data_IF_103342473222
#
_entry.id   IF_103342473222
#
_cell.length_a   1.000
_cell.length_b   1.000
_cell.length_c   1.000
_cell.angle_alpha   90.00
_cell.angle_beta   90.00
_cell.angle_gamma   90.00
#
_symmetry.space_group_name_H-M   'P 1'
#
loop_
_entity.id
_entity.type
_entity.pdbx_description
1 polymer ?
#
# COMPACT_ATOMS: atom_id res chain seq x y z
N UNK A 1 13.34 -15.93 -46.18
CA UNK A 1 11.97 -15.77 -45.63
C UNK A 1 12.31 -16.81 -44.22
N UNK A 2 11.66 -16.45 -43.02
CA UNK A 2 11.55 -16.98 -41.80
C UNK A 2 10.61 -17.92 -41.58
N UNK A 3 10.01 -18.85 -42.06
CA UNK A 3 8.80 -19.78 -41.99
C UNK A 3 8.34 -19.45 -40.66
N UNK A 4 7.10 -18.88 -40.47
CA UNK A 4 6.44 -18.80 -39.18
C UNK A 4 5.92 -19.55 -38.32
N UNK A 5 6.74 -20.12 -37.45
CA UNK A 5 6.10 -21.63 -36.83
C UNK A 5 4.82 -21.84 -36.50
N UNK A 6 4.60 -22.79 -36.67
CA UNK A 6 2.78 -23.55 -36.80
C UNK A 6 2.50 -22.96 -34.83
N UNK A 7 1.06 -22.06 -34.57
CA UNK A 7 0.82 -21.71 -33.68
C UNK A 7 0.39 -22.94 -32.89
N UNK A 8 0.99 -23.09 -31.49
CA UNK A 8 -0.04 -24.15 -30.54
C UNK A 8 -1.12 -23.82 -29.99
N UNK A 9 -2.22 -23.56 -30.21
CA UNK A 9 -3.26 -23.17 -29.96
C UNK A 9 -3.41 -23.48 -28.84
N UNK A 10 -3.40 -24.55 -28.05
CA UNK A 10 -3.42 -24.96 -26.21
C UNK A 10 -2.22 -23.84 -25.60
N UNK A 11 -1.08 -23.32 -25.97
CA UNK A 11 -0.25 -22.34 -25.19
C UNK A 11 -0.49 -21.46 -25.44
N UNK A 12 -1.36 -20.91 -27.10
CA UNK A 12 -1.85 -19.58 -27.03
C UNK A 12 -3.02 -18.98 -26.03
N UNK A 13 -3.61 -20.05 -26.18
CA UNK A 13 -5.28 -20.36 -25.23
C UNK A 13 -4.30 -19.64 -23.54
N UNK A 14 -3.60 -20.54 -23.29
CA UNK A 14 -2.84 -20.51 -22.06
C UNK A 14 -2.40 -19.25 -21.72
N UNK A 15 -1.87 -18.51 -22.83
CA UNK A 15 -1.26 -17.03 -22.41
C UNK A 15 -1.99 -15.95 -22.48
N UNK A 16 -2.86 -16.30 -23.19
CA UNK A 16 -4.04 -15.19 -23.26
C UNK A 16 -4.86 -15.52 -21.99
N UNK A 17 -5.39 -16.45 -21.06
CA UNK A 17 -5.77 -16.72 -19.94
C UNK A 17 -4.82 -15.76 -18.60
N UNK A 18 -3.55 -16.17 -18.83
CA UNK A 18 -2.89 -15.46 -17.92
C UNK A 18 -2.72 -14.00 -18.36
N UNK A 19 -2.77 -13.44 -19.25
CA UNK A 19 -2.68 -11.77 -19.86
C UNK A 19 -3.88 -11.16 -18.66
N UNK A 20 -5.22 -11.96 -19.40
CA UNK A 20 -6.46 -11.83 -18.66
C UNK A 20 -6.40 -11.62 -17.48
N UNK A 21 -5.53 -12.68 -16.47
CA UNK A 21 -5.79 -12.58 -15.34
C UNK A 21 -4.64 -11.19 -14.56
N UNK A 22 -4.04 -11.05 -15.01
CA UNK A 22 -2.90 -10.32 -14.59
C UNK A 22 -3.64 -9.00 -14.84
N UNK A 23 -3.92 -8.52 -15.97
CA UNK A 23 -5.14 -7.34 -15.99
C UNK A 23 -6.52 -7.12 -15.46
N UNK A 24 -6.68 -8.53 -15.01
CA UNK A 24 -7.87 -8.20 -13.52
C UNK A 24 -7.36 -8.00 -12.71
N UNK A 25 -6.37 -8.61 -12.14
CA UNK A 25 -5.76 -8.07 -10.98
C UNK A 25 -5.44 -6.65 -10.85
N UNK A 26 -4.95 -6.24 -11.84
CA UNK A 26 -4.23 -4.34 -11.79
C UNK A 26 -5.47 -3.95 -11.51
N UNK A 27 -6.70 -4.51 -12.17
CA UNK A 27 -7.95 -3.65 -12.17
C UNK A 27 -8.41 -3.70 -10.57
N UNK A 28 -7.99 -4.74 -10.08
CA UNK A 28 -8.09 -4.93 -8.93
C UNK A 28 -7.57 -4.26 -7.74
N UNK A 29 -6.05 -4.11 -7.97
CA UNK A 29 -5.72 -3.52 -6.85
C UNK A 29 -6.05 -1.77 -7.05
N UNK A 30 -6.37 -1.22 -8.43
CA UNK A 30 -6.96 0.38 -8.46
C UNK A 30 -8.40 0.21 -7.61
N UNK A 31 -9.16 -0.49 -7.95
CA UNK A 31 -10.28 -0.75 -6.80
C UNK A 31 -10.19 -0.66 -5.56
N UNK A 32 -9.15 -2.27 -5.48
CA UNK A 32 -8.36 -1.76 -3.64
C UNK A 32 -8.28 -0.60 -2.96
N UNK A 33 -7.22 0.23 -4.04
CA UNK A 33 -6.85 1.83 -3.69
C UNK A 33 -8.14 3.06 -3.44
N UNK A 34 -9.14 2.37 -4.11
CA UNK A 34 -10.12 3.67 -3.96
C UNK A 34 -11.01 2.93 -2.66
N UNK A 35 -11.14 1.41 -2.10
CA UNK A 35 -11.78 0.79 -0.91
C UNK A 35 -10.81 1.94 0.39
N UNK A 36 -9.46 1.67 -0.02
CA UNK A 36 -8.53 1.86 1.43
C UNK A 36 -8.66 4.11 1.25
N UNK A 37 -8.86 4.32 0.47
CA UNK A 37 -8.88 5.87 0.68
C UNK A 37 -10.13 6.36 0.69
N UNK A 38 -11.17 6.19 0.67
CA UNK A 38 -12.52 5.65 0.83
C UNK A 38 -13.00 5.37 2.28
N UNK A 39 -12.32 4.83 2.83
CA UNK A 39 -12.28 3.97 3.65
C UNK A 39 -13.33 3.11 4.17
N UNK A 40 -13.44 2.87 2.92
CA UNK A 40 -14.67 1.28 2.97
C UNK A 40 -14.68 0.27 3.33
N UNK A 41 -13.22 -0.29 3.16
CA UNK A 41 -12.72 -1.86 3.94
C UNK A 41 -12.64 -1.65 5.42
N UNK A 42 -12.16 -0.57 5.53
CA UNK A 42 -12.12 0.16 7.25
C UNK A 42 -13.61 -0.29 8.17
N UNK A 43 -14.56 0.43 7.31
CA UNK A 43 -16.22 0.55 7.89
C UNK A 43 -16.71 -0.92 7.60
N UNK A 44 -16.44 -1.29 6.60
CA UNK A 44 -17.21 -3.21 6.98
C UNK A 44 -16.25 -4.06 7.92
N UNK A 45 -14.91 -3.41 8.17
CA UNK A 45 -14.52 -4.40 8.98
C UNK A 45 -14.94 -3.91 10.25
N UNK A 46 -14.78 -2.67 10.59
CA UNK A 46 -15.28 -2.02 12.05
C UNK A 46 -16.67 -1.97 12.27
N UNK A 47 -17.72 -2.07 11.17
CA UNK A 47 -19.26 -2.41 11.68
C UNK A 47 -20.57 -3.59 10.90
N UNK A 48 -19.09 -4.86 10.51
CA UNK A 48 -19.95 -5.79 9.87
C UNK A 48 -20.25 -6.01 8.98
N UNK A 49 -21.40 -6.80 8.18
CA UNK A 49 -22.16 -6.78 7.16
C UNK A 49 -22.91 -5.92 7.10
N UNK A 50 -23.09 -5.77 5.56
CA UNK A 50 -24.04 -4.02 5.99
C UNK A 50 -24.53 -3.82 3.86
N UNK A 51 -25.45 -3.70 3.75
CA UNK A 51 -26.01 -3.41 2.32
C UNK A 51 -24.86 -2.14 1.76
N UNK A 52 -25.31 -1.42 0.22
CA UNK A 52 -24.47 -0.71 -0.23
C UNK A 52 -24.59 1.08 0.34
N UNK A 53 -26.13 0.39 0.99
CA UNK A 53 -26.59 2.41 1.31
C UNK A 53 -25.85 2.68 2.79
N UNK A 54 -26.15 1.79 3.32
CA UNK A 54 -25.47 1.49 4.93
C UNK A 54 -23.65 1.76 4.93
N UNK A 55 -22.94 1.33 4.12
CA UNK A 55 -21.79 2.27 4.07
C UNK A 55 -21.74 3.42 3.36
N UNK A 56 -22.68 3.28 2.31
CA UNK A 56 -22.36 5.22 1.81
C UNK A 56 -22.50 6.16 2.93
N UNK A 57 -23.53 5.56 3.13
CA UNK A 57 -24.02 6.33 4.74
C UNK A 57 -22.81 6.57 5.90
N UNK A 58 -22.62 5.76 6.30
CA UNK A 58 -21.19 5.53 7.14
C UNK A 58 -19.88 6.04 6.78
N UNK A 59 -20.01 6.46 5.35
CA UNK A 59 -18.72 6.65 5.25
C UNK A 59 -18.08 8.36 3.86
N UNK A 60 -19.55 8.78 4.36
CA UNK A 60 -19.99 9.79 3.53
C UNK A 60 -20.17 9.66 1.92
N UNK A 61 -20.52 8.93 1.33
CA UNK A 61 -20.30 8.27 0.12
C UNK A 61 -20.98 8.48 -0.57
N UNK A 62 -21.32 8.31 -2.06
CA UNK A 62 -22.51 7.52 -2.94
C UNK A 62 -22.89 6.62 -2.72
N UNK A 63 -24.09 5.95 -2.33
CA UNK A 63 -24.63 4.89 -2.62
C UNK A 63 -24.47 4.21 -3.88
N UNK A 64 -24.61 4.90 -4.86
CA UNK A 64 -24.41 4.27 -6.94
C UNK A 64 -22.59 3.68 -6.64
N UNK A 65 -21.89 4.54 -6.41
CA UNK A 65 -20.70 4.31 -6.58
C UNK A 65 -20.31 3.30 -5.34
N UNK A 66 -20.51 3.36 -4.76
CA UNK A 66 -20.18 2.61 -3.32
C UNK A 66 -20.87 0.83 -3.92
N UNK A 67 -22.25 0.77 -4.34
CA UNK A 67 -23.05 -0.34 -4.73
C UNK A 67 -21.90 -0.93 -6.27
N UNK A 68 -20.98 -0.16 -6.79
CA UNK A 68 -20.61 -0.77 -8.22
C UNK A 68 -18.85 -1.17 -7.77
N UNK A 69 -18.73 -0.27 -6.48
CA UNK A 69 -17.17 -1.02 -5.81
C UNK A 69 -17.28 -2.45 -5.15
N UNK A 70 -18.57 -2.47 -4.23
CA UNK A 70 -18.68 -3.76 -3.87
C UNK A 70 -18.75 -4.85 -4.87
N UNK A 71 -19.34 -4.25 -5.84
CA UNK A 71 -19.54 -5.75 -6.25
C UNK A 71 -18.00 -6.06 -7.47
N UNK A 72 -17.39 -5.07 -8.12
CA UNK A 72 -16.58 -5.21 -8.22
C UNK A 72 -15.44 -6.45 -7.07
N UNK A 73 -15.45 -6.02 -5.62
CA UNK A 73 -14.82 -6.68 -5.03
C UNK A 73 -15.47 -7.99 -4.46
N UNK A 74 -16.55 -8.18 -4.66
CA UNK A 74 -17.03 -9.30 -4.47
C UNK A 74 -16.57 -10.07 -5.84
N UNK A 75 -16.70 -9.75 -7.17
CA UNK A 75 -16.55 -10.73 -8.14
C UNK A 75 -14.59 -10.81 -8.38
N UNK A 76 -13.77 -9.82 -7.08
CA UNK A 76 -12.74 -10.09 -7.01
C UNK A 76 -11.92 -10.96 -6.04
N UNK A 77 -13.50 -11.86 -4.95
CA UNK A 77 -12.84 -11.87 -4.14
C UNK A 77 -12.55 -11.37 -2.47
N UNK A 78 -12.84 -10.05 -2.73
CA UNK A 78 -12.29 -9.08 -1.12
C UNK A 78 -13.05 -9.16 -0.15
N UNK A 79 -14.28 -8.99 -0.88
CA UNK A 79 -15.72 -9.27 -0.24
C UNK A 79 -16.53 -10.04 -0.34
N UNK A 80 -17.17 -10.36 0.69
CA UNK A 80 -18.43 -11.34 0.47
C UNK A 80 -19.86 -10.60 0.34
N UNK A 81 -20.78 -11.47 -0.66
CA UNK A 81 -21.91 -11.03 -0.76
C UNK A 81 -23.14 -12.09 -0.60
N UNK A 82 -24.11 -11.75 0.80
CA UNK A 82 -25.25 -12.50 0.98
C UNK A 82 -26.53 -12.06 0.20
N UNK A 83 -27.07 -12.64 -1.24
CA UNK A 83 -28.56 -12.86 -1.83
C UNK A 83 -29.26 -12.46 -0.54
N UNK A 84 -29.74 -13.33 0.13
CA UNK A 84 -30.82 -13.41 1.05
C UNK A 84 -30.80 -12.44 1.56
N UNK A 85 -29.86 -11.19 2.46
CA UNK A 85 -29.77 -10.27 2.81
C UNK A 85 -29.32 -9.33 1.97
N UNK A 86 -29.09 -9.54 1.08
CA UNK A 86 -28.16 -8.42 0.43
C UNK A 86 -26.97 -7.68 0.94
N UNK A 87 -26.30 -8.45 1.97
CA UNK A 87 -25.92 -7.82 2.73
C UNK A 87 -24.42 -7.98 2.31
N UNK A 88 -23.35 -7.03 2.48
CA UNK A 88 -21.51 -7.69 1.83
C UNK A 88 -20.64 -7.33 3.11
N UNK A 89 -19.73 -8.42 3.05
CA UNK A 89 -18.81 -8.37 4.55
C UNK A 89 -17.82 -8.82 3.87
N UNK A 90 -17.19 -8.18 4.75
CA UNK A 90 -15.35 -8.29 4.85
C UNK A 90 -15.05 -9.37 5.83
N UNK A 91 -14.67 -10.61 4.90
CA UNK A 91 -14.38 -11.67 5.75
C UNK A 91 -12.89 -11.14 6.84
N UNK A 92 -13.38 -11.65 7.88
CA UNK A 92 -12.28 -11.32 9.48
C UNK A 92 -10.77 -11.60 8.43
N UNK A 93 -10.46 -12.64 7.73
CA UNK A 93 -9.35 -13.04 7.33
C UNK A 93 -8.53 -12.24 6.70
N UNK A 94 -9.14 -11.36 5.71
CA UNK A 94 -9.12 -10.19 4.65
C UNK A 94 -8.63 -8.91 5.32
N UNK A 95 -9.20 -8.44 6.73
CA UNK A 95 -9.16 -7.07 7.31
C UNK A 95 -7.70 -6.53 8.06
N UNK A 96 -6.80 -7.97 7.85
CA UNK A 96 -5.19 -7.74 8.46
C UNK A 96 -4.84 -6.90 7.07
N UNK A 97 -5.17 -7.55 6.44
CA UNK A 97 -4.36 -7.06 4.94
C UNK A 97 -4.61 -5.62 3.82
N UNK A 98 -5.94 -4.80 4.28
CA UNK A 98 -6.95 -4.03 3.66
C UNK A 98 -7.60 -3.55 4.28
N UNK A 99 -7.75 -3.66 5.64
CA UNK A 99 -8.37 -2.66 6.86
C UNK A 99 -7.77 -2.15 8.03
N UNK A 100 -6.52 -3.13 8.35
CA UNK A 100 -5.78 -2.88 9.70
C UNK A 100 -4.51 -1.29 9.61
N UNK A 101 -4.90 -0.21 9.51
CA UNK A 101 -3.84 0.32 9.04
C UNK A 101 -2.77 0.32 10.31
N UNK A 102 -1.42 0.38 9.26
CA UNK A 102 -0.31 0.40 10.49
C UNK A 102 0.00 -0.53 11.35
N UNK A 103 -0.62 -2.09 10.45
CA UNK A 103 -0.38 -3.47 11.04
C UNK A 103 1.16 -3.65 10.44
N UNK A 104 1.48 -5.23 10.08
CA UNK A 104 2.92 -5.49 9.62
C UNK A 104 2.71 -6.13 8.27
N UNK A 105 0.86 -6.82 8.24
CA UNK A 105 0.95 -7.11 6.52
C UNK A 105 -0.16 -6.53 5.84
N UNK A 106 -0.36 -4.58 6.41
CA UNK A 106 -1.13 -3.94 5.50
C UNK A 106 -0.80 -3.99 4.64
N UNK A 107 -1.80 -3.70 3.26
CA UNK A 107 -1.22 -3.50 1.41
C UNK A 107 -1.85 -2.51 1.23
N UNK A 108 -3.19 -1.30 2.24
CA UNK A 108 -3.26 -0.21 2.05
C UNK A 108 -2.12 1.00 1.54
N UNK A 109 -0.85 0.62 1.92
CA UNK A 109 0.24 1.93 1.52
C UNK A 109 0.50 1.21 -0.14
N UNK A 110 0.90 0.11 -0.20
CA UNK A 110 0.89 -0.46 -1.72
C UNK A 110 0.22 0.13 -2.22
N UNK A 111 -1.27 -0.64 -2.53
CA UNK A 111 -2.33 0.18 -2.78
C UNK A 111 -2.10 1.42 -3.39
N UNK A 112 -1.67 2.54 -2.14
CA UNK A 112 -1.85 3.97 -2.55
C UNK A 112 -0.62 3.98 -3.82
N UNK A 113 0.19 3.18 -3.73
CA UNK A 113 1.53 3.62 -4.83
C UNK A 113 0.89 3.14 -6.01
N UNK A 114 0.21 2.36 -6.21
CA UNK A 114 -0.09 2.01 -7.67
C UNK A 114 -0.56 3.20 -8.88
N UNK A 115 -1.27 3.66 -8.40
CA UNK A 115 -2.31 4.45 -9.21
C UNK A 115 -0.88 5.55 -9.55
N UNK A 116 -0.15 5.91 -9.06
CA UNK A 116 1.00 6.87 -9.07
C UNK A 116 2.40 6.15 -9.86
N UNK A 117 2.65 5.20 -9.84
CA UNK A 117 3.13 4.19 -10.57
C UNK A 117 2.80 4.36 -12.04
N UNK A 118 1.37 4.37 -12.67
CA UNK A 118 1.19 4.02 -13.50
C UNK A 118 1.29 5.55 -13.99
N UNK A 119 1.05 7.06 -13.59
CA UNK A 119 0.97 7.72 -13.74
C UNK A 119 2.41 8.27 -14.68
N UNK A 120 3.36 7.55 -14.44
CA UNK A 120 4.78 7.76 -14.95
C UNK A 120 4.94 7.17 -16.09
N UNK A 121 4.15 5.68 -16.71
CA UNK A 121 4.73 5.23 -17.52
C UNK A 121 5.15 5.76 -18.85
N UNK A 122 4.21 6.87 -19.41
CA UNK A 122 4.91 7.56 -20.52
C UNK A 122 6.32 8.32 -20.60
N UNK A 123 6.74 8.58 -19.13
CA UNK A 123 8.01 8.99 -18.92
C UNK A 123 9.16 7.60 -18.86
N UNK A 124 8.76 7.01 -18.40
CA UNK A 124 9.18 5.17 -18.01
C UNK A 124 9.84 5.36 -19.48
N UNK A 125 8.69 4.78 -19.99
CA UNK A 125 8.86 4.50 -22.32
C UNK A 125 9.49 6.07 -22.90
N UNK A 126 9.90 6.90 -22.34
CA UNK A 126 10.42 7.80 -22.99
C UNK A 126 11.73 7.29 -22.36
N UNK A 127 12.47 7.13 -21.64
CA UNK A 127 13.26 6.61 -21.07
C UNK A 127 13.97 5.97 -21.60
N UNK A 128 13.00 4.77 -22.08
CA UNK A 128 13.72 3.76 -23.03
C UNK A 128 14.53 3.63 -24.16
N UNK A 129 13.70 4.59 -24.59
CA UNK A 129 14.07 5.05 -26.04
C UNK A 129 15.40 6.20 -25.78
N UNK A 130 15.79 7.07 -24.98
CA UNK A 130 16.05 8.03 -24.85
C UNK A 130 17.59 7.99 -23.69
N UNK A 131 17.66 6.71 -22.85
CA UNK A 131 17.78 6.96 -21.54
C UNK A 131 17.75 7.74 -20.43
N UNK A 132 18.53 7.58 -19.11
CA UNK A 132 18.17 8.89 -17.91
C UNK A 132 17.24 7.80 -17.32
N UNK A 133 16.33 8.61 -16.66
CA UNK A 133 15.38 7.87 -15.72
C UNK A 133 14.34 8.99 -15.26
N UNK A 134 12.91 8.39 -14.83
CA UNK A 134 11.88 9.57 -14.32
C UNK A 134 12.32 9.81 -12.84
N UNK A 135 12.53 11.12 -12.58
CA UNK A 135 12.81 11.93 -11.18
C UNK A 135 12.74 11.96 -10.02
N UNK A 136 12.71 11.63 -9.23
CA UNK A 136 11.81 11.19 -7.95
C UNK A 136 10.52 12.93 -7.45
N UNK A 137 10.90 13.22 -8.00
CA UNK A 137 10.45 14.82 -7.66
C UNK A 137 8.92 14.73 -8.92
N UNK A 138 9.08 13.85 -10.06
CA UNK A 138 7.76 13.88 -11.01
C UNK A 138 6.65 12.79 -10.19
N UNK A 139 7.44 11.99 -9.17
CA UNK A 139 6.30 10.67 -9.12
C UNK A 139 4.79 11.67 -8.18
N UNK A 140 3.60 11.50 -8.74
CA UNK A 140 2.98 11.91 -7.54
C UNK A 140 2.88 11.34 -6.03
N UNK A 141 2.53 12.74 -5.41
CA UNK A 141 2.54 12.27 -3.83
C UNK A 141 2.42 11.14 -3.01
N UNK A 142 1.06 10.51 -3.79
CA UNK A 142 1.05 9.16 -3.69
C UNK A 142 1.24 7.83 -3.81
N UNK A 143 2.84 8.37 -4.29
CA UNK A 143 4.25 7.20 -4.55
C UNK A 143 4.61 7.03 -2.78
N UNK A 144 4.98 8.45 -2.10
CA UNK A 144 5.83 8.36 -1.19
C UNK A 144 5.00 8.32 0.12
N UNK A 145 3.60 9.04 0.37
CA UNK A 145 2.93 8.78 1.03
C UNK A 145 2.33 7.23 0.94
N UNK A 146 2.15 6.71 -0.01
CA UNK A 146 2.15 4.87 0.40
C UNK A 146 3.18 3.87 0.78
N UNK A 147 4.69 4.93 -0.14
CA UNK A 147 6.00 3.77 0.97
C UNK A 147 5.62 3.97 2.59
N UNK A 148 5.40 5.12 2.59
CA UNK A 148 5.66 5.56 4.40
C UNK A 148 4.51 4.86 5.13
N UNK A 149 3.39 4.77 4.55
CA UNK A 149 1.82 3.90 5.08
C UNK A 149 2.74 2.46 5.16
N UNK A 150 3.43 1.69 4.05
CA UNK A 150 3.74 0.57 4.08
C UNK A 150 4.87 -0.20 4.89
N UNK A 151 5.65 1.29 4.59
CA UNK A 151 6.99 0.47 6.11
C UNK A 151 6.66 1.17 7.31
N UNK A 152 5.80 2.19 8.03
CA UNK A 152 5.31 2.43 9.08
C UNK A 152 5.12 1.21 9.62
N UNK A 153 3.99 0.10 9.32
CA UNK A 153 4.08 -1.19 9.46
C UNK A 153 5.17 -1.38 10.08
N UNK A 154 6.04 -2.15 9.65
CA UNK A 154 7.30 -2.89 10.17
C UNK A 154 7.82 -1.74 11.28
N UNK A 155 8.21 -0.58 11.05
CA UNK A 155 8.59 0.21 11.62
C UNK A 155 7.71 -0.06 13.39
N UNK A 156 6.54 -0.10 13.04
CA UNK A 156 5.54 0.14 14.32
C UNK A 156 5.39 -1.39 15.21
N UNK A 157 5.27 -2.52 14.53
CA UNK A 157 5.78 -3.66 14.78
C UNK A 157 6.98 -4.62 15.38
N UNK A 158 8.22 -4.54 14.67
CA UNK A 158 9.36 -4.93 14.70
C UNK A 158 10.48 -4.26 14.93
N UNK A 159 10.42 -3.01 14.85
CA UNK A 159 11.50 -1.72 15.14
C UNK A 159 12.34 -2.55 16.42
N UNK A 160 11.33 -1.88 17.30
CA UNK A 160 12.05 -2.42 18.98
C UNK A 160 11.72 -3.36 19.54
N UNK A 161 10.78 -4.57 19.12
CA UNK A 161 10.30 -5.53 19.39
C UNK A 161 11.24 -6.97 18.81
N UNK A 162 11.77 -6.57 18.00
CA UNK A 162 12.52 -7.51 17.19
C UNK A 162 13.87 -6.82 16.55
N UNK A 163 14.03 -5.83 15.46
CA UNK A 163 14.80 -5.43 15.16
C UNK A 163 16.15 -5.08 16.15
N UNK A 164 16.24 -4.34 17.13
CA UNK A 164 16.36 -3.27 18.56
C UNK A 164 17.65 -4.62 19.00
N UNK A 165 16.41 -5.78 19.37
CA UNK A 165 16.79 -6.30 20.24
C UNK A 165 18.04 -7.25 19.76
N UNK A 166 17.45 -7.93 17.88
CA UNK A 166 18.95 -8.67 17.77
C UNK A 166 20.11 -7.97 17.44
N UNK A 167 20.43 -6.50 17.63
CA UNK A 167 21.70 -6.06 18.52
C UNK A 167 22.07 -5.33 19.65
N UNK A 168 22.25 -6.70 20.21
CA UNK A 168 22.26 -5.99 21.59
C UNK A 168 23.39 -4.55 22.00
N UNK A 169 24.82 -4.56 21.34
CA UNK A 169 25.50 -4.18 21.01
C UNK A 169 24.86 -2.47 20.81
N UNK A 170 23.97 -2.34 19.69
CA UNK A 170 23.61 -0.61 19.61
C UNK A 170 22.33 -0.72 20.09
N UNK A 171 21.25 -1.65 21.27
CA UNK A 171 20.69 -1.32 22.35
C UNK A 171 21.23 -1.23 23.28
N UNK A 172 22.30 -1.33 23.51
CA UNK A 172 22.96 -0.73 25.08
C UNK A 172 23.53 0.92 24.19
N UNK A 173 24.04 0.79 23.27
CA UNK A 173 24.56 2.32 23.07
C UNK A 173 23.52 3.09 23.20
N UNK A 174 22.10 2.52 22.33
CA UNK A 174 20.99 3.56 22.35
C UNK A 174 20.41 3.87 23.96
N UNK A 175 20.50 2.84 24.82
CA UNK A 175 20.35 3.02 26.21
C UNK A 175 21.23 4.31 26.56
N UNK A 176 22.42 4.09 26.65
CA UNK A 176 23.31 5.10 27.08
C UNK A 176 23.27 6.48 26.58
N UNK A 177 22.32 6.68 25.35
CA UNK A 177 22.31 8.04 24.97
C UNK A 177 23.81 8.77 23.91
N UNK A 178 23.26 8.26 22.79
CA UNK A 178 24.18 8.76 21.72
C UNK A 178 23.75 9.21 20.61
N UNK A 179 24.62 9.97 19.50
CA UNK A 179 23.68 10.78 18.42
C UNK A 179 23.95 9.49 17.23
N UNK A 180 22.25 9.91 16.97
CA UNK A 180 21.59 8.71 15.83
C UNK A 180 21.90 9.09 14.84
N UNK A 181 22.11 9.12 13.59
CA UNK A 181 21.82 9.78 12.12
C UNK A 181 20.62 8.07 11.43
N UNK A 182 19.68 8.71 10.76
CA UNK A 182 18.73 7.93 9.53
C UNK A 182 19.10 8.82 8.15
N UNK A 183 19.64 7.64 7.55
CA UNK A 183 19.81 8.56 5.78
C UNK A 183 19.18 7.29 5.20
N UNK A 184 18.19 8.48 4.45
CA UNK A 184 17.15 8.23 3.89
C UNK A 184 15.80 7.96 4.57
N UNK A 185 15.95 8.76 5.60
CA UNK A 185 14.67 8.72 6.89
C UNK A 185 12.88 9.09 6.17
N UNK A 186 12.87 9.43 5.03
CA UNK A 186 11.74 9.69 4.88
C UNK A 186 10.82 10.68 5.67
N UNK A 187 9.84 10.58 6.01
CA UNK A 187 9.09 11.40 6.92
C UNK A 187 9.35 10.77 8.40
N UNK A 188 10.76 10.41 8.78
CA UNK A 188 11.27 10.05 9.64
C UNK A 188 10.69 9.28 10.86
N UNK A 189 9.45 8.40 10.16
CA UNK A 189 8.91 7.29 10.95
C UNK A 189 9.70 6.11 11.85
N UNK A 190 10.49 5.55 11.73
CA UNK A 190 11.15 4.63 12.40
C UNK A 190 12.38 5.53 13.51
N UNK A 191 12.81 6.77 12.93
CA UNK A 191 13.40 7.92 14.03
C UNK A 191 12.71 8.45 15.09
N UNK A 192 11.77 8.67 14.48
CA UNK A 192 10.88 9.45 15.86
C UNK A 192 10.38 8.21 16.42
N UNK A 193 9.48 6.98 16.34
CA UNK A 193 9.51 5.86 17.46
C UNK A 193 11.05 5.27 18.25
N UNK A 194 11.84 5.44 17.46
CA UNK A 194 13.47 5.23 18.44
C UNK A 194 13.37 5.96 19.14
N UNK A 195 13.48 7.97 19.07
CA UNK A 195 13.31 9.19 19.67
C UNK A 195 12.43 8.80 21.08
N UNK A 196 11.10 8.58 20.86
CA UNK A 196 10.27 7.50 21.96
C UNK A 196 10.31 6.90 22.84
N UNK A 197 10.99 5.54 21.83
CA UNK A 197 11.80 4.41 22.98
C UNK A 197 12.97 4.39 24.09
N UNK A 198 13.80 5.85 23.50
CA UNK A 198 15.28 5.46 23.73
C UNK A 198 15.73 7.29 24.24
N UNK A 199 14.75 7.79 24.85
CA UNK A 199 14.84 9.76 24.85
C UNK A 199 16.01 10.44 25.46
N UNK A 200 17.46 9.54 25.50
CA UNK A 200 18.60 10.22 26.09
C UNK A 200 19.42 10.52 24.41
N UNK A 201 18.97 9.89 23.35
CA UNK A 201 19.42 9.82 22.05
C UNK A 201 19.43 11.67 21.02
N UNK A 202 20.49 11.46 20.84
CA UNK A 202 20.20 12.69 19.75
C UNK A 202 19.55 12.27 18.55
N UNK A 203 18.73 12.87 17.60
CA UNK A 203 18.41 11.68 16.18
C UNK A 203 18.47 13.14 15.07
N UNK A 204 19.03 12.40 13.81
CA UNK A 204 19.15 13.19 12.71
C UNK A 204 18.77 12.24 12.18
N UNK A 205 17.67 13.15 11.48
CA UNK A 205 17.00 12.54 10.18
C UNK A 205 18.01 13.31 8.97
N UNK A 206 18.51 12.35 7.90
CA UNK A 206 18.61 12.95 6.59
C UNK A 206 17.83 12.39 5.11
N UNK A 207 17.43 13.04 4.31
CA UNK A 207 16.92 12.70 3.19
C UNK A 207 16.69 13.62 2.21
N UNK A 208 17.07 13.03 0.50
CA UNK A 208 17.43 14.29 -0.58
C UNK A 208 16.02 14.40 -1.22
N UNK A 209 14.44 13.60 -0.83
CA UNK A 209 13.87 13.98 -1.07
C UNK A 209 13.11 15.07 0.29
N UNK A 210 13.12 16.61 -0.39
CA UNK A 210 13.04 17.55 0.58
C UNK A 210 11.71 17.69 1.03
N UNK A 211 10.26 17.22 0.41
CA UNK A 211 9.24 17.49 0.89
C UNK A 211 8.99 16.26 2.00
N UNK A 212 9.44 15.40 2.22
CA UNK A 212 9.40 14.33 3.09
C UNK A 212 9.71 14.70 4.32
N UNK A 213 11.39 15.59 4.41
CA UNK A 213 11.85 15.88 5.21
C UNK A 213 10.95 17.30 6.01
N UNK A 214 10.59 18.07 5.03
CA UNK A 214 9.62 18.97 5.55
C UNK A 214 7.98 18.62 6.08
N UNK A 215 8.07 17.49 5.31
CA UNK A 215 6.48 16.93 6.23
C UNK A 215 6.56 16.16 7.26
N UNK A 216 8.45 15.85 8.33
CA UNK A 216 7.81 15.27 9.23
C UNK A 216 6.90 15.42 10.16
N UNK A 217 6.54 14.97 10.70
CA UNK A 217 5.85 14.76 12.14
C UNK A 217 6.24 13.84 13.22
N UNK A 218 6.08 14.22 14.51
CA UNK A 218 5.94 13.40 15.40
C UNK A 218 4.80 12.40 15.96
#
# INVERSE_FOLDING_TARGET
MATALPIDQAKQEAFVNKVLGDTSATMTTILASIGDRLGLFKDLAANGPAISAEVASRTGTNERYVREWLGGMVAAGYVEYDPATCRFTLPAEHAAAIATEGGPFFFGGIHQMVPALVAVVDQVSEAFHKGGGVRQANYPSGMWDGLERFTAGWFNNLLLEQWIPAMPKVQSKLKDGVPVADVGCGRGRALIKLAQAFPNCRYFGFDVYGPAVVEASA
#
